data_IF_385552023608
#
_entry.id   IF_385552023608
#
_cell.length_a   1.000
_cell.length_b   1.000
_cell.length_c   1.000
_cell.angle_alpha   90.00
_cell.angle_beta   90.00
_cell.angle_gamma   90.00
#
_symmetry.space_group_name_H-M   'P 1'
#
loop_
_entity.id
_entity.type
_entity.pdbx_description
1 polymer ?
#
# COMPACT_ATOMS: atom_id res chain seq x y z
N UNK A 1 -28.23 24.61 -42.38
CA UNK A 1 -27.67 25.39 -41.18
C UNK A 1 -27.89 24.96 -39.74
N UNK A 2 -27.20 23.74 -38.99
CA UNK A 2 -26.28 23.06 -38.60
C UNK A 2 -26.28 24.51 -37.38
N UNK A 3 -27.03 24.28 -36.20
CA UNK A 3 -26.38 24.63 -34.91
C UNK A 3 -27.08 23.43 -33.71
N UNK A 4 -26.24 22.61 -33.73
CA UNK A 4 -25.21 21.58 -32.95
C UNK A 4 -25.08 22.95 -32.21
N UNK A 5 -26.20 23.05 -30.79
CA UNK A 5 -25.76 23.74 -29.11
C UNK A 5 -25.00 22.70 -28.29
N UNK A 6 -23.81 22.94 -28.68
CA UNK A 6 -22.71 22.89 -27.70
C UNK A 6 -22.76 21.23 -26.92
N UNK A 7 -22.55 19.89 -27.84
CA UNK A 7 -21.85 19.31 -27.37
C UNK A 7 -20.87 19.03 -26.76
N UNK A 8 -20.51 20.27 -25.44
CA UNK A 8 -19.46 20.20 -25.05
C UNK A 8 -19.51 20.16 -23.15
N UNK A 9 -19.73 19.15 -22.72
CA UNK A 9 -19.39 18.59 -21.55
C UNK A 9 -18.91 17.35 -21.67
N UNK A 10 -18.14 17.18 -22.57
CA UNK A 10 -16.77 16.41 -22.65
C UNK A 10 -16.34 15.95 -21.19
N UNK A 11 -16.54 14.57 -21.13
CA UNK A 11 -15.59 14.20 -19.82
C UNK A 11 -15.01 14.90 -18.69
N UNK A 12 -15.86 14.59 -17.54
CA UNK A 12 -15.31 14.65 -16.44
C UNK A 12 -14.88 13.48 -16.43
N UNK A 13 -13.81 12.77 -16.48
CA UNK A 13 -12.71 11.61 -15.41
C UNK A 13 -12.65 12.24 -14.45
N UNK A 14 -13.53 12.29 -13.37
CA UNK A 14 -13.44 12.34 -11.90
C UNK A 14 -12.43 11.31 -11.50
N UNK A 15 -11.43 11.56 -11.26
CA UNK A 15 -9.95 10.87 -10.78
C UNK A 15 -10.35 9.74 -9.85
N UNK A 16 -10.58 8.76 -10.17
CA UNK A 16 -10.54 7.47 -9.48
C UNK A 16 -8.72 7.64 -8.20
N UNK A 17 -8.84 8.72 -7.19
CA UNK A 17 -8.27 8.47 -6.50
C UNK A 17 -8.12 7.34 -6.00
N UNK A 18 -7.67 6.16 -5.91
CA UNK A 18 -7.41 5.12 -5.77
C UNK A 18 -6.82 4.64 -4.54
N UNK A 19 -8.35 4.65 -3.60
CA UNK A 19 -8.29 4.58 -2.04
C UNK A 19 -7.47 3.27 -1.96
N UNK A 20 -6.17 3.00 -1.96
CA UNK A 20 -5.39 2.71 -1.41
C UNK A 20 -5.92 2.27 0.54
N UNK A 21 -6.54 0.93 0.54
CA UNK A 21 -6.38 0.50 1.95
C UNK A 21 -4.94 0.48 2.16
N UNK A 22 -5.04 1.14 3.23
CA UNK A 22 -3.26 1.53 3.94
C UNK A 22 -3.18 0.13 4.55
N UNK A 23 -1.63 -0.04 4.76
CA UNK A 23 -1.56 -1.49 5.27
C UNK A 23 -0.95 -1.44 6.14
N UNK A 24 -2.15 -2.44 6.96
CA UNK A 24 -2.13 -2.75 8.62
C UNK A 24 -0.77 -3.48 9.22
N UNK A 25 0.21 -2.60 9.90
CA UNK A 25 1.17 -2.98 10.34
C UNK A 25 1.14 -2.80 12.04
N UNK A 26 2.08 -3.55 12.65
CA UNK A 26 2.40 -3.57 13.83
C UNK A 26 3.86 -2.94 14.49
N UNK A 27 4.06 -1.87 15.03
CA UNK A 27 5.22 -1.70 15.32
C UNK A 27 5.44 -2.79 16.34
N UNK A 28 6.81 -3.39 16.26
CA UNK A 28 7.44 -4.51 17.77
C UNK A 28 8.48 -3.96 18.24
N UNK A 29 9.22 -4.12 19.24
CA UNK A 29 10.27 -3.52 20.17
C UNK A 29 11.39 -4.03 19.13
N UNK A 30 12.46 -2.95 19.35
CA UNK A 30 13.19 -3.21 18.58
C UNK A 30 13.57 -3.04 16.81
N UNK A 31 12.60 -2.17 17.19
CA UNK A 31 12.46 -1.54 15.41
C UNK A 31 11.96 -2.53 14.40
N UNK A 32 11.33 -3.65 14.77
CA UNK A 32 10.81 -4.60 13.82
C UNK A 32 9.26 -4.26 13.49
N UNK A 33 8.50 -5.01 12.05
CA UNK A 33 7.39 -4.41 12.50
C UNK A 33 6.45 -6.10 11.77
N UNK A 34 5.43 -6.44 12.18
CA UNK A 34 4.34 -7.34 11.94
C UNK A 34 3.72 -6.75 11.07
N UNK A 35 3.21 -7.51 10.13
CA UNK A 35 2.15 -7.79 9.38
C UNK A 35 1.63 -8.89 8.80
N UNK A 36 -0.03 -9.23 8.49
CA UNK A 36 -0.78 -10.61 8.57
C UNK A 36 0.04 -11.11 7.86
N UNK A 37 0.59 -10.69 6.26
CA UNK A 37 1.65 -11.67 5.67
C UNK A 37 2.64 -10.83 5.09
N UNK A 38 3.58 -12.15 4.07
CA UNK A 38 4.31 -11.18 3.05
C UNK A 38 4.13 -10.20 2.45
N UNK A 39 2.84 -10.49 1.65
CA UNK A 39 2.52 -9.81 0.32
C UNK A 39 2.45 -8.15 1.50
N UNK A 40 1.77 -8.20 2.03
CA UNK A 40 1.25 -6.85 3.27
C UNK A 40 2.62 -6.26 3.54
N UNK A 41 3.37 -6.90 4.05
CA UNK A 41 4.49 -6.51 4.41
C UNK A 41 5.36 -5.45 3.56
N UNK A 42 6.05 -6.11 2.07
CA UNK A 42 6.38 -5.92 0.86
C UNK A 42 6.02 -4.52 0.69
N UNK A 43 4.51 -4.47 0.06
CA UNK A 43 3.22 -3.36 0.25
C UNK A 43 3.79 -2.16 1.07
N UNK A 44 3.82 -2.31 2.44
CA UNK A 44 4.13 -1.69 3.46
C UNK A 44 5.23 -0.84 2.97
N UNK A 45 6.29 -1.51 2.62
CA UNK A 45 7.81 -0.78 2.94
C UNK A 45 8.11 -0.69 1.23
N UNK A 46 7.00 -0.74 0.37
CA UNK A 46 7.02 -0.37 -0.74
C UNK A 46 6.34 1.35 -0.45
N UNK A 47 5.22 1.23 -0.23
CA UNK A 47 4.34 2.21 0.03
C UNK A 47 4.97 3.24 0.75
N UNK A 48 5.48 2.54 1.74
CA UNK A 48 6.35 3.88 2.58
C UNK A 48 7.99 4.66 2.30
N UNK A 49 7.95 4.16 0.99
CA UNK A 49 9.27 4.51 0.36
C UNK A 49 10.67 4.35 1.04
N UNK A 50 10.46 2.52 2.16
CA UNK A 50 11.71 2.05 2.76
C UNK A 50 12.20 1.41 2.19
N UNK A 51 11.99 0.88 0.96
CA UNK A 51 12.90 -0.20 0.00
C UNK A 51 11.84 -1.94 0.02
N UNK A 52 12.65 -2.66 0.35
CA UNK A 52 12.13 -4.00 0.24
C UNK A 52 11.57 -4.43 1.78
N UNK A 53 11.06 -4.95 1.91
CA UNK A 53 10.55 -6.25 3.07
C UNK A 53 11.74 -7.30 3.05
N UNK A 54 12.46 -7.56 4.26
CA UNK A 54 13.09 -8.39 4.87
C UNK A 54 12.30 -8.97 5.56
N UNK A 55 12.06 -10.55 5.54
CA UNK A 55 11.57 -10.94 6.55
C UNK A 55 12.48 -11.66 7.66
N UNK A 56 11.96 -11.79 8.82
CA UNK A 56 12.69 -12.26 9.76
C UNK A 56 12.26 -13.61 10.27
N UNK A 57 10.45 -13.90 10.01
CA UNK A 57 10.30 -15.08 10.40
C UNK A 57 8.84 -15.13 10.79
N UNK A 58 8.41 -15.46 11.54
CA UNK A 58 6.47 -15.31 12.23
C UNK A 58 7.04 -14.71 13.33
N UNK A 59 5.39 -13.72 13.16
CA UNK A 59 5.28 -13.04 14.54
C UNK A 59 4.69 -13.92 15.68
N UNK A 60 4.91 -13.43 16.64
CA UNK A 60 4.68 -14.17 17.84
C UNK A 60 3.17 -14.31 17.87
N UNK A 61 2.30 -15.73 18.08
CA UNK A 61 1.23 -16.31 17.70
C UNK A 61 0.93 -16.96 16.27
N UNK A 62 2.10 -17.02 15.91
CA UNK A 62 2.20 -18.20 14.57
C UNK A 62 1.17 -17.72 13.36
N UNK A 63 0.26 -16.52 13.24
CA UNK A 63 -0.93 -16.09 12.10
C UNK A 63 -0.10 -15.17 11.42
N UNK A 64 0.66 -14.42 11.68
CA UNK A 64 1.26 -13.44 11.38
C UNK A 64 2.76 -13.38 10.96
N UNK A 65 3.52 -12.47 10.12
CA UNK A 65 4.92 -12.31 9.98
C UNK A 65 5.52 -11.05 10.80
N UNK A 66 7.08 -11.21 10.85
CA UNK A 66 7.68 -10.36 11.71
C UNK A 66 8.59 -9.90 10.10
N UNK A 67 9.12 -8.97 10.08
CA UNK A 67 9.95 -8.07 9.06
C UNK A 67 10.01 -6.90 9.49
N UNK A 68 11.52 -6.26 8.39
CA UNK A 68 11.61 -5.04 8.93
C UNK A 68 11.92 -4.61 6.84
N UNK A 69 11.79 -3.01 7.32
CA UNK A 69 12.38 -2.68 5.81
C UNK A 69 13.69 -2.24 6.10
N UNK A 70 14.36 -3.10 4.72
CA UNK A 70 15.56 -2.34 4.45
C UNK A 70 15.80 -1.91 2.80
N UNK A 71 16.63 -0.70 3.13
CA UNK A 71 17.18 0.34 1.48
C UNK A 71 18.40 -1.05 1.10
N UNK A 72 17.62 -1.04 0.00
CA UNK A 72 18.47 -1.55 -1.20
C UNK A 72 19.90 -0.63 -1.11
#
# INVERSE_FOLDING_TARGET
MTRFLTLCLLAAPIALTACSIPYEVVRMPGGKLRAQNATDAGGYCSQAGLGRARMLGPAPGNTEVLFECVNN
#
